data_IF_991766662076
#
_entry.id   IF_991766662076
#
_cell.length_a   1.000
_cell.length_b   1.000
_cell.length_c   1.000
_cell.angle_alpha   90.00
_cell.angle_beta   90.00
_cell.angle_gamma   90.00
#
_symmetry.space_group_name_H-M   'P 1'
#
loop_
_entity.id
_entity.type
_entity.pdbx_description
1 polymer ?
#
# COMPACT_ATOMS: atom_id res chain seq x y z
N UNK A 1 -11.73 35.47 -5.59
CA UNK A 1 -11.25 35.08 -4.28
C UNK A 1 -10.01 34.81 -4.53
N UNK A 2 -8.25 35.06 -3.63
CA UNK A 2 -7.52 34.51 -4.40
C UNK A 2 -7.18 33.24 -3.97
N UNK A 3 -6.27 32.18 -4.71
CA UNK A 3 -6.35 30.62 -4.16
C UNK A 3 -5.87 30.70 -2.99
N UNK A 4 -5.05 31.23 -2.68
CA UNK A 4 -4.45 31.52 -0.75
C UNK A 4 -5.61 31.47 -0.01
N UNK A 5 -6.53 31.92 -0.11
CA UNK A 5 -8.17 32.03 0.54
C UNK A 5 -8.59 30.85 0.66
N UNK A 6 -8.74 29.97 -0.53
CA UNK A 6 -9.45 29.10 -0.56
C UNK A 6 -8.59 27.94 0.15
N UNK A 7 -7.46 28.41 0.34
CA UNK A 7 -6.60 26.96 1.06
C UNK A 7 -6.93 26.96 2.18
N UNK A 8 -6.64 28.65 3.08
CA UNK A 8 -6.40 28.97 4.29
C UNK A 8 -8.31 28.23 4.83
N UNK A 9 -9.01 28.54 4.09
CA UNK A 9 -10.54 28.05 4.33
C UNK A 9 -10.74 26.40 4.39
N UNK A 10 -10.04 25.70 3.27
CA UNK A 10 -9.86 24.46 3.59
C UNK A 10 -9.29 23.54 4.74
N UNK A 11 -8.09 24.53 4.87
CA UNK A 11 -7.45 24.16 6.63
C UNK A 11 -8.48 24.37 7.75
N UNK A 12 -8.64 25.38 7.96
CA UNK A 12 -9.80 26.19 8.69
C UNK A 12 -11.00 24.84 8.75
N UNK A 13 -11.22 24.63 7.89
CA UNK A 13 -12.47 23.30 8.09
C UNK A 13 -12.33 21.96 8.55
N UNK A 14 -10.72 21.90 8.00
CA UNK A 14 -10.16 20.48 8.85
C UNK A 14 -9.76 21.10 10.22
N UNK A 15 -9.49 22.08 10.45
CA UNK A 15 -9.27 21.92 12.10
C UNK A 15 -10.57 22.15 13.09
N UNK A 16 -11.16 22.44 12.29
CA UNK A 16 -12.95 22.01 12.66
C UNK A 16 -13.40 20.39 12.60
N UNK A 17 -12.80 20.06 12.62
CA UNK A 17 -12.98 18.61 12.41
C UNK A 17 -14.33 18.39 11.13
N UNK A 18 -14.42 19.30 10.30
CA UNK A 18 -15.31 18.66 9.33
C UNK A 18 -14.60 17.77 8.33
N UNK A 19 -15.51 16.39 8.09
CA UNK A 19 -15.31 15.64 7.08
C UNK A 19 -14.39 16.22 5.90
N UNK A 20 -13.08 15.61 5.19
CA UNK A 20 -12.50 15.98 3.82
C UNK A 20 -13.52 16.37 2.92
N UNK A 21 -14.50 15.60 2.72
CA UNK A 21 -15.37 14.99 1.06
C UNK A 21 -16.24 16.31 1.50
N UNK A 22 -16.60 17.20 2.84
CA UNK A 22 -17.76 17.67 2.67
C UNK A 22 -16.79 19.14 2.42
N UNK A 23 -15.40 19.36 3.42
CA UNK A 23 -14.60 20.99 3.28
C UNK A 23 -14.20 20.95 1.84
N UNK A 24 -13.65 19.76 1.22
CA UNK A 24 -13.62 20.08 -0.42
C UNK A 24 -14.95 20.63 -1.08
N UNK A 25 -15.84 19.97 -1.21
CA UNK A 25 -17.31 20.34 -1.72
C UNK A 25 -17.51 22.09 -1.40
N UNK A 26 -17.38 22.08 0.07
CA UNK A 26 -17.67 23.88 0.56
C UNK A 26 -16.66 24.72 -0.14
N UNK A 27 -15.56 23.99 -0.09
CA UNK A 27 -14.14 25.25 -0.45
C UNK A 27 -14.75 25.42 -2.12
N UNK A 28 -15.41 24.60 -3.04
CA UNK A 28 -15.45 24.47 -4.17
C UNK A 28 -17.01 25.60 -4.78
N UNK A 29 -17.22 25.14 -3.65
CA UNK A 29 -18.85 26.59 -3.80
C UNK A 29 -18.93 27.49 -3.79
N UNK A 30 -18.13 27.72 -2.61
CA UNK A 30 -17.95 29.34 -1.62
C UNK A 30 -17.64 30.77 -2.25
N UNK A 31 -16.57 30.31 -3.24
CA UNK A 31 -15.90 31.34 -4.24
C UNK A 31 -16.96 31.64 -4.88
N UNK A 32 -18.44 30.90 -5.70
CA UNK A 32 -19.45 30.98 -6.20
C UNK A 32 -20.82 31.85 -5.75
N UNK A 33 -20.39 31.55 -4.45
CA UNK A 33 -21.54 32.32 -3.62
C UNK A 33 -21.09 33.79 -3.16
N UNK A 34 -20.06 34.13 -2.93
CA UNK A 34 -19.40 35.45 -2.76
C UNK A 34 -18.45 36.17 -4.00
N UNK A 35 -18.94 35.60 -5.14
CA UNK A 35 -17.86 36.02 -6.23
C UNK A 35 -19.11 35.86 -7.49
N UNK A 36 -19.79 36.81 -7.99
CA UNK A 36 -21.10 35.90 -8.90
C UNK A 36 -19.87 36.45 -10.36
N UNK A 37 -19.03 36.34 -10.57
CA UNK A 37 -18.13 36.56 -11.39
C UNK A 37 -17.40 35.09 -11.51
N UNK A 38 -17.75 34.22 -10.57
CA UNK A 38 -17.11 33.07 -10.43
C UNK A 38 -17.65 32.31 -11.30
N UNK A 39 -17.10 31.53 -12.30
CA UNK A 39 -17.87 30.65 -12.95
C UNK A 39 -18.40 29.41 -12.82
N UNK A 40 -17.53 29.41 -11.86
CA UNK A 40 -18.10 27.78 -11.33
C UNK A 40 -19.65 27.82 -9.96
N UNK A 41 -20.96 28.02 -11.18
CA UNK A 41 -21.94 27.96 -10.18
C UNK A 41 -21.82 26.49 -9.10
N UNK A 42 -22.92 26.51 -8.28
CA UNK A 42 -22.98 24.95 -7.92
C UNK A 42 -23.65 23.91 -8.65
N UNK A 43 -24.05 23.71 -9.36
CA UNK A 43 -24.71 23.23 -10.20
C UNK A 43 -23.58 22.44 -11.61
N UNK A 44 -22.37 23.42 -11.85
CA UNK A 44 -21.16 23.22 -12.35
C UNK A 44 -20.32 22.43 -11.35
N UNK A 45 -20.25 22.53 -10.04
CA UNK A 45 -19.58 21.78 -9.34
C UNK A 45 -20.29 20.41 -8.96
N UNK A 46 -21.50 20.42 -9.35
CA UNK A 46 -22.45 19.44 -9.26
C UNK A 46 -22.29 18.01 -10.33
N UNK A 47 -22.04 19.06 -11.52
CA UNK A 47 -21.85 18.06 -12.60
C UNK A 47 -20.52 17.69 -12.66
N UNK A 48 -19.52 18.51 -12.13
CA UNK A 48 -18.33 17.96 -12.31
C UNK A 48 -17.96 16.74 -11.17
N UNK A 49 -18.56 16.66 -10.61
CA UNK A 49 -18.48 15.72 -9.18
C UNK A 49 -19.20 14.41 -10.40
N UNK A 50 -20.04 14.60 -10.87
CA UNK A 50 -21.38 13.61 -11.47
C UNK A 50 -20.58 12.95 -12.52
N UNK A 51 -19.78 14.14 -13.11
CA UNK A 51 -18.75 13.55 -14.30
C UNK A 51 -17.66 13.05 -14.19
N UNK A 52 -17.13 13.87 -12.92
CA UNK A 52 -15.33 12.66 -12.41
C UNK A 52 -15.86 11.28 -11.82
N UNK A 53 -16.83 11.14 -11.35
CA UNK A 53 -17.40 9.41 -11.29
C UNK A 53 -17.69 8.93 -12.09
N UNK A 54 -18.53 9.09 -13.63
CA UNK A 54 -18.23 8.48 -14.67
C UNK A 54 -17.04 8.72 -15.49
N UNK A 55 -16.29 7.36 -15.15
CA UNK A 55 -14.71 7.73 -16.00
C UNK A 55 -14.33 6.10 -15.87
N UNK A 56 -14.15 5.57 -16.63
CA UNK A 56 -13.49 3.96 -17.01
C UNK A 56 -12.17 3.88 -16.06
N UNK A 57 -11.34 4.70 -16.11
CA UNK A 57 -10.12 4.29 -14.96
C UNK A 57 -10.91 4.19 -13.60
N UNK A 58 -11.72 5.04 -13.00
CA UNK A 58 -12.24 4.84 -11.62
C UNK A 58 -13.08 3.26 -11.50
N UNK A 59 -13.68 3.27 -12.66
CA UNK A 59 -13.95 1.45 -12.53
C UNK A 59 -12.78 0.52 -12.10
N UNK A 60 -11.93 0.63 -12.38
CA UNK A 60 -10.60 0.13 -11.64
C UNK A 60 -10.64 -0.11 -10.18
N UNK A 61 -10.67 0.69 -9.72
CA UNK A 61 -10.78 1.14 -8.25
C UNK A 61 -11.47 -0.09 -7.24
N UNK A 62 -12.98 -0.02 -7.59
CA UNK A 62 -13.48 -1.12 -7.13
C UNK A 62 -13.32 -2.47 -7.04
N UNK A 63 -12.81 -2.53 -8.58
CA UNK A 63 -12.18 -4.04 -9.25
C UNK A 63 -10.89 -4.78 -7.91
N UNK A 64 -9.99 -3.33 -7.76
CA UNK A 64 -9.16 -3.51 -7.45
C UNK A 64 -8.95 -4.24 -5.33
N UNK A 65 -9.70 -3.29 -5.27
CA UNK A 65 -10.13 -3.07 -3.74
C UNK A 65 -10.80 -5.01 -3.29
N UNK A 66 -12.27 -5.45 -4.86
CA UNK A 66 -12.45 -6.60 -4.36
C UNK A 66 -11.56 -7.69 -4.47
N UNK A 67 -10.31 -7.79 -5.62
CA UNK A 67 -9.27 -8.35 -5.73
C UNK A 67 -8.72 -8.80 -4.38
N UNK A 68 -8.41 -7.72 -3.99
CA UNK A 68 -7.33 -7.50 -3.14
C UNK A 68 -7.88 -7.94 -1.37
N UNK A 69 -9.17 -8.06 -1.12
CA UNK A 69 -10.04 -8.60 -0.39
C UNK A 69 -10.19 -9.88 0.09
N UNK A 70 -10.70 -10.86 -1.71
CA UNK A 70 -10.82 -12.13 -1.99
C UNK A 70 -9.03 -12.30 -1.60
N UNK A 71 -8.07 -12.11 -2.16
CA UNK A 71 -6.85 -12.49 -2.08
C UNK A 71 -5.85 -12.32 -0.34
N UNK A 72 -7.09 -11.67 0.72
CA UNK A 72 -6.43 -11.76 1.78
C UNK A 72 -7.20 -12.75 2.61
N UNK A 73 -8.46 -12.90 1.91
CA UNK A 73 -9.31 -13.83 2.90
C UNK A 73 -8.70 -15.15 2.15
N UNK A 74 -7.96 -15.22 1.11
CA UNK A 74 -7.61 -16.85 0.50
C UNK A 74 -6.00 -16.73 0.84
N UNK A 75 -5.65 -16.14 2.24
CA UNK A 75 -4.40 -16.50 2.75
C UNK A 75 -3.01 -16.32 1.66
N UNK A 76 -2.98 -15.64 0.48
CA UNK A 76 -2.25 -15.20 0.10
C UNK A 76 -0.84 -14.00 0.30
N UNK A 77 -1.03 -13.34 1.59
CA UNK A 77 -0.29 -12.54 2.46
C UNK A 77 0.88 -14.00 2.71
N UNK A 78 0.10 -14.62 3.92
CA UNK A 78 1.22 -15.97 4.46
C UNK A 78 2.00 -16.64 3.35
N UNK A 79 1.09 -17.46 2.24
CA UNK A 79 1.79 -17.99 1.20
C UNK A 79 3.05 -17.08 0.21
N UNK A 80 3.11 -15.46 0.30
CA UNK A 80 4.02 -14.99 -0.11
C UNK A 80 5.33 -14.65 0.85
N UNK A 81 4.94 -15.14 2.34
CA UNK A 81 5.74 -14.31 3.43
C UNK A 81 6.46 -15.80 3.48
N UNK A 82 5.65 -17.03 3.83
CA UNK A 82 6.23 -18.10 3.53
C UNK A 82 7.30 -18.72 2.86
N UNK A 83 6.89 -17.99 1.46
CA UNK A 83 8.15 -18.11 0.57
C UNK A 83 9.60 -17.23 0.76
N UNK A 84 8.74 -15.99 0.75
CA UNK A 84 10.18 -15.03 1.01
C UNK A 84 11.15 -15.69 1.96
N UNK A 85 10.85 -16.22 3.02
CA UNK A 85 11.38 -16.75 4.35
C UNK A 85 11.65 -17.71 3.99
N UNK A 86 11.38 -18.64 3.22
CA UNK A 86 11.78 -20.44 3.01
C UNK A 86 13.14 -19.50 2.57
N UNK A 87 13.35 -18.88 1.04
CA UNK A 87 14.69 -17.90 0.50
C UNK A 87 15.64 -17.72 1.65
N UNK A 88 15.56 -16.57 2.05
CA UNK A 88 16.58 -15.46 3.44
C UNK A 88 15.89 -15.24 4.55
N UNK A 89 15.17 -16.17 5.15
CA UNK A 89 14.48 -16.36 6.66
C UNK A 89 16.24 -16.74 7.44
N UNK A 90 16.96 -17.25 6.91
CA UNK A 90 17.57 -17.92 7.82
C UNK A 90 19.13 -16.54 7.86
N UNK A 91 19.04 -15.74 7.09
CA UNK A 91 19.82 -14.40 7.20
C UNK A 91 19.67 -13.56 8.28
N UNK A 92 20.74 -13.05 8.87
CA UNK A 92 20.61 -11.75 9.30
C UNK A 92 18.98 -10.79 8.36
N UNK A 93 18.49 -10.31 9.75
CA UNK A 93 16.96 -9.60 9.38
C UNK A 93 15.95 -10.34 8.73
N UNK A 94 16.26 -11.74 7.94
CA UNK A 94 15.93 -12.17 6.99
C UNK A 94 14.48 -12.48 7.06
N UNK A 95 13.75 -12.68 8.07
CA UNK A 95 11.91 -12.69 8.34
C UNK A 95 11.44 -10.96 8.24
N UNK A 96 12.12 -10.14 8.75
CA UNK A 96 11.72 -8.99 8.45
C UNK A 96 11.76 -8.53 7.38
N UNK A 97 12.75 -8.10 6.57
CA UNK A 97 13.28 -8.41 4.72
C UNK A 97 12.38 -9.21 3.90
N UNK A 98 11.89 -10.60 4.58
CA UNK A 98 10.60 -11.33 3.78
C UNK A 98 9.46 -10.39 4.29
N UNK A 99 9.42 -10.04 5.12
CA UNK A 99 7.48 -8.72 5.07
C UNK A 99 7.92 -7.73 4.47
N UNK A 100 9.05 -7.01 4.63
CA UNK A 100 9.03 -5.91 3.29
C UNK A 100 8.71 -6.77 1.96
N UNK A 101 9.30 -7.29 1.49
CA UNK A 101 9.10 -8.02 0.27
C UNK A 101 7.74 -8.39 -0.11
N UNK A 102 7.10 -9.25 1.26
CA UNK A 102 5.63 -9.49 1.14
C UNK A 102 4.97 -8.46 0.85
N UNK A 103 5.21 -7.39 1.43
CA UNK A 103 4.31 -5.92 1.23
C UNK A 103 4.05 -5.00 -0.16
N UNK A 104 5.98 -5.12 -0.44
CA UNK A 104 5.66 -5.10 -1.81
C UNK A 104 4.85 -5.59 -2.69
N UNK A 105 5.03 -6.85 -2.98
CA UNK A 105 4.38 -7.82 -3.54
C UNK A 105 2.94 -8.21 -3.40
N UNK A 106 1.96 -7.73 -2.12
CA UNK A 106 1.19 -7.64 -2.03
C UNK A 106 0.55 -6.12 -1.85
N UNK A 107 1.27 -5.13 -1.74
CA UNK A 107 0.98 -3.60 -2.54
C UNK A 107 0.96 -4.25 -4.07
N UNK A 108 1.36 -4.74 -4.16
CA UNK A 108 0.99 -4.30 -5.88
C UNK A 108 -0.26 -5.04 -6.87
N UNK A 109 -0.81 -5.91 -5.51
CA UNK A 109 -1.86 -6.94 -5.53
C UNK A 109 -3.15 -5.83 -5.34
N UNK A 110 -3.45 -5.34 -4.21
CA UNK A 110 -4.05 -4.54 -3.15
C UNK A 110 -3.92 -2.81 -3.86
N UNK A 111 -3.13 -2.24 -4.10
CA UNK A 111 -3.17 -0.99 -4.50
C UNK A 111 -3.02 -0.17 -3.55
N UNK A 112 -3.33 -0.73 -2.18
CA UNK A 112 -4.07 0.18 -0.88
C UNK A 112 -3.06 0.08 -0.12
N UNK A 113 -2.59 1.30 0.51
CA UNK A 113 -1.62 1.09 1.72
C UNK A 113 -1.95 0.46 3.30
N UNK A 114 -3.10 0.80 3.43
CA UNK A 114 -4.09 0.24 4.73
C UNK A 114 -4.17 -1.19 4.32
N UNK A 115 -4.66 -1.81 3.30
CA UNK A 115 -5.00 -3.16 3.18
C UNK A 115 -3.72 -3.96 3.08
N UNK A 116 -2.68 -3.26 2.70
CA UNK A 116 -1.39 -3.91 2.84
C UNK A 116 -0.99 -3.92 4.53
N UNK A 117 -1.06 -2.94 5.36
CA UNK A 117 -0.49 -3.29 6.30
C UNK A 117 -1.44 -4.00 7.33
N UNK A 118 -2.69 -4.17 6.86
CA UNK A 118 -3.90 -5.15 7.44
C UNK A 118 -3.57 -6.33 7.16
N UNK A 119 -3.31 -6.80 5.94
CA UNK A 119 -3.47 -8.16 5.47
C UNK A 119 -1.92 -8.68 6.33
N UNK A 120 -0.63 -8.51 6.02
CA UNK A 120 0.46 -8.47 6.23
C UNK A 120 0.76 -8.67 7.69
N UNK A 121 0.29 -7.23 8.06
CA UNK A 121 1.10 -6.78 9.50
C UNK A 121 0.26 -7.69 10.50
N UNK A 122 -0.95 -7.78 10.35
CA UNK A 122 -2.09 -9.03 11.21
C UNK A 122 -1.30 -9.93 11.65
N UNK A 123 -0.62 -10.77 10.73
CA UNK A 123 -0.02 -12.22 10.38
C UNK A 123 1.80 -11.53 11.24
N UNK A 124 2.48 -11.09 10.40
CA UNK A 124 3.77 -11.18 10.58
C UNK A 124 3.84 -10.51 11.81
N UNK A 125 3.51 -9.42 12.66
CA UNK A 125 3.94 -8.59 13.45
C UNK A 125 3.82 -9.61 14.80
N UNK A 126 2.65 -10.49 15.12
CA UNK A 126 2.30 -11.40 16.19
C UNK A 126 3.63 -12.30 15.99
N UNK A 127 3.71 -12.85 14.67
CA UNK A 127 5.16 -13.81 14.46
C UNK A 127 6.31 -13.60 14.46
N UNK A 128 6.81 -12.42 14.26
CA UNK A 128 7.83 -11.84 14.80
C UNK A 128 8.30 -11.29 16.29
N UNK A 129 7.22 -10.85 16.74
CA UNK A 129 7.12 -10.98 18.24
C UNK A 129 7.43 -12.53 19.07
N UNK A 130 7.32 -13.20 18.47
CA UNK A 130 7.12 -14.64 18.98
C UNK A 130 8.64 -15.47 18.64
N UNK A 131 9.44 -14.78 18.16
CA UNK A 131 10.40 -15.20 17.48
C UNK A 131 11.45 -14.17 17.85
N UNK A 132 11.17 -13.10 18.94
CA UNK A 132 12.29 -12.42 20.04
C UNK A 132 12.52 -11.16 19.05
N UNK A 133 12.14 -10.72 18.20
CA UNK A 133 11.75 -9.39 17.58
C UNK A 133 11.23 -8.22 19.03
N UNK A 134 11.86 -6.84 18.47
CA UNK A 134 10.96 -5.84 19.04
C UNK A 134 9.83 -5.66 18.49
N UNK A 135 8.42 -5.30 19.33
CA UNK A 135 7.45 -5.15 19.05
C UNK A 135 6.95 -3.76 18.10
N UNK A 136 8.08 -2.98 18.82
CA UNK A 136 7.94 -1.31 17.98
C UNK A 136 8.84 -1.23 16.87
N UNK A 137 9.45 -1.99 16.61
CA UNK A 137 10.38 -1.82 15.23
C UNK A 137 9.21 -3.08 14.58
N UNK A 138 9.27 -4.14 15.11
CA UNK A 138 8.40 -5.25 13.93
C UNK A 138 6.80 -3.69 13.46
N UNK A 139 6.12 -3.66 14.41
CA UNK A 139 5.18 -2.54 13.81
C UNK A 139 5.84 -1.20 13.23
N UNK A 140 6.38 -0.96 13.67
CA UNK A 140 7.10 0.31 12.56
C UNK A 140 7.48 0.14 11.28
N UNK A 141 8.11 -1.69 11.41
CA UNK A 141 8.51 -1.48 9.65
C UNK A 141 7.59 -1.87 9.06
N UNK A 142 6.67 -2.78 9.15
CA UNK A 142 5.94 -3.17 8.51
C UNK A 142 4.70 -1.89 8.20
N UNK A 143 4.24 -0.95 9.41
CA UNK A 143 3.57 0.12 8.85
C UNK A 143 3.90 1.25 7.57
N UNK A 144 5.33 0.90 7.78
CA UNK A 144 6.10 1.73 6.57
C UNK A 144 6.30 0.90 5.31
N UNK A 145 6.65 -0.23 5.38
CA UNK A 145 6.74 -1.13 4.05
C UNK A 145 4.99 -1.37 3.56
N UNK A 146 4.37 -1.00 4.28
CA UNK A 146 2.75 -1.31 4.01
C UNK A 146 1.94 0.40 3.02
N UNK A 147 3.03 1.07 3.42
CA UNK A 147 2.96 2.05 2.43
C UNK A 147 3.43 1.97 1.38
N UNK A 148 4.23 0.71 0.90
CA UNK A 148 4.70 0.33 -0.34
C UNK A 148 3.50 0.34 -1.78
N UNK A 149 2.65 -0.20 -1.10
CA UNK A 149 1.23 -0.58 -1.08
C UNK A 149 0.59 0.50 -1.71
N UNK A 150 0.56 1.86 -1.99
CA UNK A 150 0.22 3.33 -2.54
C UNK A 150 1.37 3.47 -3.91
N UNK A 151 2.63 3.08 -3.37
CA UNK A 151 3.41 3.57 -4.43
C UNK A 151 3.94 1.64 -5.78
N UNK A 152 3.73 1.05 -5.36
CA UNK A 152 3.90 -0.16 -6.13
C UNK A 152 2.66 -0.05 -7.06
N UNK A 153 2.44 -0.28 -8.56
CA UNK A 153 1.33 -0.38 -9.09
C UNK A 153 0.62 -1.65 -9.44
N UNK A 154 -0.66 -1.55 -9.28
CA UNK A 154 -1.55 -1.01 -9.31
C UNK A 154 -1.82 -0.16 -8.00
N UNK A 155 -1.97 1.14 -8.28
CA UNK A 155 -2.14 2.02 -7.13
C UNK A 155 -3.60 2.99 -7.31
N UNK A 156 -4.13 3.18 -6.15
CA UNK A 156 -5.81 3.78 -6.07
C UNK A 156 -5.45 5.03 -6.53
N UNK A 157 -4.53 5.93 -5.35
CA UNK A 157 -4.10 6.79 -5.73
C UNK A 157 -3.23 7.53 -6.85
N UNK A 158 -3.05 6.75 -7.68
CA UNK A 158 -2.09 7.20 -8.91
C UNK A 158 -3.02 7.23 -10.32
N UNK A 159 -4.39 6.54 -9.80
CA UNK A 159 -5.16 6.23 -10.32
C UNK A 159 -5.91 7.59 -10.38
N UNK A 160 -6.43 8.28 -9.32
CA UNK A 160 -7.11 9.44 -9.24
C UNK A 160 -5.94 10.46 -9.78
N UNK A 161 -5.00 10.70 -9.00
CA UNK A 161 -4.00 11.43 -9.73
C UNK A 161 -4.12 12.26 -11.32
N UNK A 162 -3.64 10.58 -11.79
CA UNK A 162 -3.98 10.59 -13.87
C UNK A 162 -5.05 11.45 -13.99
N UNK A 163 -6.14 10.86 -13.73
CA UNK A 163 -7.56 11.56 -14.02
C UNK A 163 -7.67 13.09 -13.40
N UNK A 164 -6.79 13.66 -12.53
CA UNK A 164 -7.42 15.02 -11.82
C UNK A 164 -6.56 15.53 -12.83
N UNK A 165 -4.97 15.01 -13.39
CA UNK A 165 -4.03 16.04 -14.16
C UNK A 165 -4.30 15.69 -15.65
N UNK A 166 -4.68 14.53 -16.09
CA UNK A 166 -4.80 14.44 -17.54
C UNK A 166 -3.94 13.27 -17.51
N UNK A 167 -2.56 13.25 -16.96
CA UNK A 167 -1.74 12.37 -17.54
C UNK A 167 -2.40 11.15 -17.31
N UNK A 168 -1.37 10.02 -18.42
CA UNK A 168 -1.47 8.85 -18.68
C UNK A 168 -1.39 8.01 -17.18
N UNK A 169 -2.04 7.49 -16.96
CA UNK A 169 -1.75 6.21 -15.77
C UNK A 169 -1.18 4.96 -15.73
N UNK A 170 -0.64 4.76 -17.21
CA UNK A 170 -0.09 3.82 -17.48
C UNK A 170 1.64 3.99 -17.26
N UNK A 171 1.80 5.60 -17.17
CA UNK A 171 3.14 6.13 -17.43
C UNK A 171 3.64 6.70 -15.75
N UNK A 172 2.83 6.84 -15.01
CA UNK A 172 2.54 6.95 -13.49
C UNK A 172 2.84 5.91 -12.93
N UNK A 173 2.67 4.82 -13.04
CA UNK A 173 2.09 3.37 -12.77
C UNK A 173 3.73 2.70 -12.83
N UNK A 174 4.77 3.53 -14.12
CA UNK A 174 5.68 2.84 -14.28
C UNK A 174 7.01 3.69 -13.72
N UNK A 175 6.41 4.83 -13.36
CA UNK A 175 7.44 5.86 -12.24
C UNK A 175 7.18 5.60 -11.30
N UNK A 176 6.28 5.00 -10.66
CA UNK A 176 5.95 4.82 -9.07
C UNK A 176 7.01 3.13 -8.88
N UNK A 177 7.28 2.11 -9.62
CA UNK A 177 7.96 1.06 -9.91
C UNK A 177 9.38 1.51 -9.22
N UNK A 178 10.25 2.07 -9.94
CA UNK A 178 11.56 2.56 -8.96
C UNK A 178 11.47 2.96 -8.01
N UNK A 179 10.88 3.89 -7.41
CA UNK A 179 10.90 4.89 -6.32
C UNK A 179 10.16 3.93 -5.06
N UNK A 180 9.75 3.01 -5.30
CA UNK A 180 8.79 2.08 -4.74
C UNK A 180 9.99 1.00 -4.18
N UNK A 181 10.28 0.48 -5.49
CA UNK A 181 11.70 -0.90 -4.81
C UNK A 181 12.77 -0.24 -4.04
N UNK A 182 13.59 1.04 -4.56
CA UNK A 182 14.35 1.86 -4.01
C UNK A 182 13.95 1.85 -2.48
N UNK A 183 13.20 2.04 -1.83
CA UNK A 183 12.28 2.20 -0.64
C UNK A 183 12.10 1.24 0.02
N UNK A 184 11.57 0.08 -0.65
CA UNK A 184 11.91 -1.49 0.03
C UNK A 184 12.72 -1.81 -0.01
N UNK A 185 14.45 -1.62 -0.57
CA UNK A 185 15.42 -1.95 -0.79
C UNK A 185 16.41 -1.01 0.85
N UNK A 186 15.73 0.03 1.13
CA UNK A 186 16.31 1.03 2.20
C UNK A 186 15.32 0.61 3.62
N UNK A 187 14.33 0.11 3.09
CA UNK A 187 13.45 -0.45 4.85
C UNK A 187 14.49 -1.92 5.08
N UNK A 188 14.93 -2.66 3.46
CA UNK A 188 15.80 -3.83 4.00
C UNK A 188 16.69 -3.53 4.94
N UNK A 189 17.52 -2.40 4.45
CA UNK A 189 18.89 -2.15 4.87
C UNK A 189 18.79 -1.63 5.95
N UNK A 190 17.89 -1.25 6.30
CA UNK A 190 17.85 -0.54 7.92
C UNK A 190 16.98 -1.65 8.65
N UNK A 191 16.55 -2.29 7.84
CA UNK A 191 16.40 -3.80 9.47
C UNK A 191 17.74 -4.38 9.61
N UNK A 192 18.41 -4.92 8.55
CA UNK A 192 19.86 -5.51 8.37
C UNK A 192 20.56 -4.72 9.44
N UNK A 193 20.64 -3.13 9.20
CA UNK A 193 21.21 -2.53 10.61
C UNK A 193 20.69 -2.77 11.95
N UNK A 194 19.47 -2.63 11.70
CA UNK A 194 18.81 -2.81 13.42
C UNK A 194 19.33 -4.17 13.72
N UNK A 195 18.56 -4.94 13.83
CA UNK A 195 18.69 -6.12 13.93
C UNK A 195 20.26 -6.75 14.56
N UNK A 196 21.48 -6.32 13.39
CA UNK A 196 22.55 -6.10 13.97
C UNK A 196 23.39 -5.92 14.99
N UNK A 197 22.83 -4.60 14.75
CA UNK A 197 22.66 -3.79 16.43
C UNK A 197 21.74 -4.46 17.61
N UNK A 198 20.98 -5.01 17.42
CA UNK A 198 20.04 -5.20 18.64
C UNK A 198 20.17 -7.07 19.08
N UNK A 199 21.00 -7.63 18.01
CA UNK A 199 20.48 -9.25 17.79
C UNK A 199 19.55 -9.79 17.41
N UNK A 200 19.92 -11.04 17.37
CA UNK A 200 18.36 -11.97 16.67
C UNK A 200 18.33 -13.00 17.55
N UNK A 201 17.54 -13.91 17.92
CA UNK A 201 17.16 -15.15 18.30
C UNK A 201 17.17 -15.73 17.42
N UNK A 202 18.52 -16.54 16.85
CA UNK A 202 18.52 -17.45 15.49
C UNK A 202 18.41 -18.83 15.92
N UNK A 203 18.18 -19.18 16.72
CA UNK A 203 17.62 -20.83 17.44
C UNK A 203 16.40 -20.61 17.35
N UNK A 204 15.32 -19.67 17.26
CA UNK A 204 13.86 -19.77 17.53
C UNK A 204 13.93 -19.65 15.69
N UNK A 205 14.69 -18.69 15.52
CA UNK A 205 14.69 -18.36 13.86
C UNK A 205 14.81 -19.33 13.26
N UNK A 206 15.90 -20.19 13.47
CA UNK A 206 16.07 -21.44 12.44
C UNK A 206 15.11 -22.89 12.90
N UNK A 207 14.91 -22.69 14.13
CA UNK A 207 13.98 -23.66 14.61
C UNK A 207 12.57 -23.55 13.58
N UNK A 208 12.04 -22.20 13.24
CA UNK A 208 10.56 -21.78 12.60
C UNK A 208 10.93 -22.29 10.69
N UNK A 209 12.21 -21.58 10.50
CA UNK A 209 12.63 -21.43 8.83
C UNK A 209 12.84 -23.72 8.72
N UNK A 210 13.51 -24.27 9.49
CA UNK A 210 13.69 -25.62 9.32
C UNK A 210 12.31 -26.32 9.27
N UNK A 211 11.25 -25.81 10.06
CA UNK A 211 10.14 -26.65 10.11
C UNK A 211 9.35 -26.39 8.45
N UNK A 212 9.76 -25.08 8.10
CA UNK A 212 9.28 -24.54 6.92
C UNK A 212 9.85 -25.06 5.54
N UNK A 213 10.99 -25.73 5.87
CA UNK A 213 12.02 -26.80 5.04
C UNK A 213 11.60 -27.72 4.97
N UNK A 214 11.00 -28.52 6.20
CA UNK A 214 10.26 -29.75 6.09
C UNK A 214 9.53 -30.11 5.19
N UNK A 215 8.92 -28.98 4.43
CA UNK A 215 7.45 -28.57 4.19
C UNK A 215 8.28 -28.96 2.78
N UNK A 216 8.89 -28.82 2.38
CA UNK A 216 10.09 -29.10 0.84
C UNK A 216 9.60 -27.65 0.27
N UNK A 217 9.98 -27.38 -0.62
CA UNK A 217 10.48 -26.07 -1.76
C UNK A 217 9.40 -26.38 -2.89
N UNK A 218 9.44 -27.59 -3.27
CA UNK A 218 8.19 -27.51 -4.29
C UNK A 218 6.55 -27.22 -3.62
N UNK A 219 6.52 -27.78 -2.52
CA UNK A 219 4.74 -27.32 -1.92
C UNK A 219 4.73 -26.04 -1.98
N UNK A 220 5.78 -25.63 -1.01
CA UNK A 220 5.77 -23.99 -0.81
C UNK A 220 5.76 -23.21 -2.06
N UNK A 221 6.21 -23.29 -2.96
CA UNK A 221 6.68 -23.04 -4.47
C UNK A 221 4.99 -23.27 -5.21
N UNK A 222 4.43 -24.78 -5.46
CA UNK A 222 3.49 -24.85 -5.65
C UNK A 222 1.97 -23.76 -4.90
N UNK A 223 2.54 -24.23 -3.92
CA UNK A 223 1.20 -22.56 -2.89
C UNK A 223 1.39 -21.72 -3.17
N UNK A 224 2.14 -21.07 -3.50
CA UNK A 224 2.43 -19.73 -3.55
C UNK A 224 2.74 -18.93 -4.90
N UNK A 225 2.94 -20.04 -5.84
CA UNK A 225 2.99 -19.71 -7.69
C UNK A 225 1.85 -18.74 -7.82
N UNK A 226 0.49 -19.12 -7.50
CA UNK A 226 -0.33 -18.03 -8.20
C UNK A 226 -0.31 -16.55 -7.69
N UNK A 227 0.04 -16.59 -6.19
CA UNK A 227 0.12 -15.60 -5.38
C UNK A 227 1.92 -14.24 -6.08
N UNK A 228 2.75 -15.33 -6.56
CA UNK A 228 3.77 -14.43 -7.19
C UNK A 228 3.00 -14.22 -8.49
N UNK A 229 2.77 -15.31 -8.76
CA UNK A 229 2.15 -14.58 -10.69
C UNK A 229 1.22 -13.31 -10.64
N UNK A 230 0.19 -13.01 -9.48
CA UNK A 230 -0.89 -12.45 -9.87
C UNK A 230 -0.41 -11.03 -9.88
N UNK A 231 0.34 -10.43 -9.27
CA UNK A 231 0.97 -8.87 -9.93
C UNK A 231 1.17 -9.00 -11.51
N UNK A 232 1.63 -10.13 -11.76
CA UNK A 232 2.19 -10.29 -13.61
C UNK A 232 0.54 -10.27 -14.38
N UNK A 233 0.08 -11.06 -13.72
CA UNK A 233 -1.32 -11.20 -14.31
C UNK A 233 -1.80 -9.93 -14.47
N UNK A 234 -1.99 -8.90 -13.56
CA UNK A 234 -2.44 -7.64 -12.98
C UNK A 234 -2.21 -7.01 -13.72
N UNK A 235 -0.68 -6.68 -14.02
CA UNK A 235 -0.19 -5.35 -14.73
C UNK A 235 -0.04 -5.59 -16.42
N UNK A 236 -0.02 -6.78 -16.76
CA UNK A 236 -0.41 -7.46 -17.99
C UNK A 236 -0.86 -7.75 -18.89
N UNK A 237 -2.15 -7.59 -18.19
CA UNK A 237 -3.76 -7.12 -18.61
C UNK A 237 -4.21 -6.00 -18.84
#
# INVERSE_FOLDING_TARGET
MSPLVVFILFFVFLLIAIPISVSLGLVAVLPGVFDPSFTASASYVIRSMFGGIDSFPLLAVPMFILSGIIMARGGISKRLFDLFSFFIGKRTAGLPCAAVITCLFYGAISGSGIATVAAVGSMTIPLLVELGYDKKFCTALVAVAGSLGVIIPPSIPFIMYGMASGASVSDIFLAGIVPGVLIGLLLMVYAVFYCKKHGEDKEKINAKIDALHEQGLWKVFKSSFFAVLSPVIILGC
#
